data_IF_882060317858
#
_entry.id   IF_882060317858
#
_cell.length_a   1.000
_cell.length_b   1.000
_cell.length_c   1.000
_cell.angle_alpha   90.00
_cell.angle_beta   90.00
_cell.angle_gamma   90.00
#
_symmetry.space_group_name_H-M   'P 1'
#
loop_
_entity.id
_entity.type
_entity.pdbx_description
1 polymer ?
#
# COMPACT_ATOMS: atom_id res chain seq x y z
N UNK A 1 -14.57 -15.33 -16.54
CA UNK A 1 -13.51 -13.86 -16.78
C UNK A 1 -13.15 -13.52 -15.20
N UNK A 2 -11.76 -13.73 -15.29
CA UNK A 2 -10.78 -13.90 -14.53
C UNK A 2 -10.91 -11.86 -13.79
N UNK A 3 -11.61 -11.35 -12.87
CA UNK A 3 -11.34 -10.07 -12.73
C UNK A 3 -10.36 -9.72 -12.09
N UNK A 4 -9.39 -8.89 -12.92
CA UNK A 4 -7.76 -8.72 -12.65
C UNK A 4 -8.01 -7.55 -10.96
N UNK A 5 -7.24 -8.16 -9.92
CA UNK A 5 -7.38 -7.11 -9.44
C UNK A 5 -6.83 -5.85 -9.53
N UNK A 6 -7.50 -4.48 -9.26
CA UNK A 6 -6.52 -3.54 -9.74
C UNK A 6 -5.21 -3.36 -8.54
N UNK A 7 -4.05 -3.36 -9.62
CA UNK A 7 -2.73 -3.34 -9.18
C UNK A 7 -1.96 -2.33 -9.25
N UNK A 8 -1.06 -1.73 -8.62
CA UNK A 8 0.31 -1.60 -9.64
C UNK A 8 1.34 -1.15 -8.66
N UNK A 9 2.75 -0.76 -8.92
CA UNK A 9 3.74 -0.55 -8.42
C UNK A 9 4.41 -0.05 -8.30
N UNK A 10 5.68 0.90 -7.52
CA UNK A 10 6.19 1.87 -7.83
C UNK A 10 7.47 1.64 -6.62
N UNK A 11 8.56 1.97 -6.96
CA UNK A 11 10.08 1.84 -6.06
C UNK A 11 9.70 2.85 -4.38
N UNK A 12 9.96 2.75 -3.46
CA UNK A 12 9.92 3.43 -2.38
C UNK A 12 11.22 2.81 -1.51
N UNK A 13 11.99 3.83 -0.89
CA UNK A 13 12.87 3.63 0.07
C UNK A 13 13.04 2.98 1.37
N UNK A 14 13.34 1.86 1.57
CA UNK A 14 12.74 0.94 2.67
C UNK A 14 13.93 0.21 3.53
N UNK A 15 14.08 0.28 4.53
CA UNK A 15 15.47 0.13 5.29
C UNK A 15 16.76 0.40 4.42
N UNK A 16 16.62 1.41 3.78
CA UNK A 16 17.70 1.78 3.42
C UNK A 16 18.05 1.06 1.63
N UNK A 17 17.03 0.15 1.68
CA UNK A 17 16.59 0.43 -0.31
C UNK A 17 15.97 0.56 -0.92
N UNK A 18 15.88 0.49 -2.59
CA UNK A 18 15.08 0.69 -2.98
C UNK A 18 14.17 -0.78 -3.24
N UNK A 19 12.95 -0.30 -3.01
CA UNK A 19 12.23 -1.89 -2.79
C UNK A 19 11.18 -1.72 -3.62
N UNK A 20 10.63 -2.94 -4.33
CA UNK A 20 9.30 -2.54 -5.20
C UNK A 20 8.20 -2.94 -4.28
N UNK A 21 7.04 -1.77 -4.41
CA UNK A 21 6.24 -1.61 -3.79
C UNK A 21 5.16 -1.76 -4.48
N UNK A 22 4.48 -2.99 -4.37
CA UNK A 22 3.44 -3.65 -5.36
C UNK A 22 1.84 -3.06 -3.76
N UNK A 23 1.06 -2.60 -5.03
CA UNK A 23 -0.41 -2.23 -4.07
C UNK A 23 -1.46 -3.21 -4.50
N UNK A 24 -2.31 -3.84 -4.16
CA UNK A 24 -3.62 -4.23 -4.90
C UNK A 24 -4.56 -4.30 -3.84
N UNK A 25 -5.90 -3.23 -4.52
CA UNK A 25 -7.10 -2.90 -4.03
C UNK A 25 -7.92 -4.35 -3.61
N UNK A 26 -8.31 -4.23 -2.39
CA UNK A 26 -9.21 -5.01 -1.64
C UNK A 26 -10.10 -4.76 -1.03
N UNK A 27 -11.62 -4.31 -1.03
CA UNK A 27 -12.61 -4.40 -0.59
C UNK A 27 -12.69 -3.03 0.55
N UNK A 28 -12.09 -1.65 0.12
CA UNK A 28 -12.36 -0.45 0.17
C UNK A 28 -10.76 -0.65 1.48
N UNK A 29 -9.91 -1.44 0.95
CA UNK A 29 -8.94 -1.44 1.45
C UNK A 29 -7.65 -1.69 0.98
N UNK A 30 -6.16 -1.60 0.82
CA UNK A 30 -5.11 -2.01 -0.19
C UNK A 30 -3.92 -2.75 0.82
N UNK A 31 -4.15 -4.34 0.23
CA UNK A 31 -2.88 -4.48 0.37
C UNK A 31 -0.99 -4.70 -0.27
N UNK A 32 -0.45 -4.35 0.77
CA UNK A 32 0.89 -4.06 0.05
C UNK A 32 1.80 -5.28 0.19
N UNK A 33 2.49 -4.95 -0.90
CA UNK A 33 3.80 -6.14 -1.31
C UNK A 33 4.80 -5.53 -1.30
N UNK A 34 5.71 -5.86 -0.53
CA UNK A 34 7.48 -5.63 -0.85
C UNK A 34 8.38 -6.87 -1.44
N UNK A 35 8.68 -6.47 -2.81
CA UNK A 35 9.41 -7.37 -3.91
C UNK A 35 8.41 -8.93 -4.13
N UNK A 36 7.13 -8.24 -3.96
CA UNK A 36 6.39 -9.90 -4.29
C UNK A 36 5.54 -10.24 -3.03
N UNK A 37 6.34 -10.01 -1.59
CA UNK A 37 5.73 -10.01 -0.35
C UNK A 37 4.89 -9.65 0.30
N UNK A 38 3.93 -10.46 0.84
CA UNK A 38 2.90 -9.27 1.45
C UNK A 38 2.95 -8.79 2.91
N UNK A 39 3.30 -7.85 3.15
CA UNK A 39 3.77 -6.89 4.17
C UNK A 39 2.63 -6.38 5.07
N UNK A 40 2.09 -5.93 4.55
CA UNK A 40 0.55 -5.28 5.11
C UNK A 40 -0.82 -4.95 4.24
N UNK A 41 -1.29 -4.42 5.25
CA UNK A 41 -2.63 -3.87 4.82
C UNK A 41 -3.03 -2.40 5.54
N UNK A 42 -3.32 -1.32 4.14
CA UNK A 42 -3.58 -0.05 4.48
C UNK A 42 -4.68 0.03 4.53
N UNK A 43 -5.80 1.14 4.75
CA UNK A 43 -6.86 1.72 4.56
C UNK A 43 -6.99 2.78 5.21
N UNK A 44 -7.85 4.23 4.60
CA UNK A 44 -8.57 5.51 5.68
C UNK A 44 -9.43 4.86 6.72
N UNK A 45 -8.68 5.96 7.79
CA UNK A 45 -10.10 5.71 8.84
C UNK A 45 -10.89 7.20 8.78
N UNK A 46 -11.67 6.72 9.55
CA UNK A 46 -13.07 7.77 9.60
C UNK A 46 -12.34 9.69 9.63
N UNK A 47 -10.96 9.79 9.42
CA UNK A 47 -10.68 10.98 9.36
C UNK A 47 -9.86 11.65 7.83
N UNK A 48 -10.07 10.34 7.01
CA UNK A 48 -10.13 10.24 5.75
C UNK A 48 -8.19 10.11 5.85
N UNK A 49 -7.71 9.62 6.99
CA UNK A 49 -6.43 9.12 7.10
C UNK A 49 -5.76 7.73 6.89
N UNK A 50 -4.53 7.86 5.89
CA UNK A 50 -4.03 6.30 5.58
C UNK A 50 -3.58 5.83 7.13
N UNK A 51 -3.57 4.62 6.75
CA UNK A 51 -3.61 4.03 8.43
C UNK A 51 -3.39 2.38 7.63
N UNK A 52 -2.11 1.75 9.26
CA UNK A 52 -2.06 0.40 8.42
C UNK A 52 -2.83 -0.14 9.32
N UNK A 53 -4.20 -1.46 8.61
CA UNK A 53 -5.11 -1.84 9.47
C UNK A 53 -4.72 -3.55 9.84
N UNK A 54 -3.30 -4.06 8.87
CA UNK A 54 -3.17 -5.21 9.26
C UNK A 54 -1.75 -5.47 8.64
N UNK A 55 -0.76 -6.55 9.17
CA UNK A 55 0.44 -6.50 8.86
C UNK A 55 1.63 -6.34 9.49
N UNK A 56 2.59 -6.42 9.00
CA UNK A 56 4.04 -6.57 9.66
C UNK A 56 4.14 -4.59 9.70
N UNK A 57 4.37 -4.23 10.99
CA UNK A 57 3.90 -2.97 11.75
C UNK A 57 4.75 -1.80 10.31
N UNK A 58 4.88 -1.23 9.52
CA UNK A 58 5.20 -0.14 8.99
C UNK A 58 5.51 1.39 9.42
N UNK A 59 7.00 1.59 9.50
CA UNK A 59 7.15 3.04 9.37
C UNK A 59 6.11 4.03 8.97
N UNK A 60 5.34 4.97 9.72
CA UNK A 60 4.61 5.83 9.63
C UNK A 60 4.61 6.65 8.33
N UNK A 61 5.74 7.59 7.56
CA UNK A 61 6.39 8.09 6.45
C UNK A 61 6.15 6.66 5.36
N UNK A 62 6.03 5.65 5.98
CA UNK A 62 5.95 4.53 4.49
C UNK A 62 4.80 4.50 4.33
N UNK A 63 3.83 4.19 5.43
CA UNK A 63 2.62 4.34 5.19
C UNK A 63 1.68 5.48 4.47
N UNK A 64 2.33 6.66 4.90
CA UNK A 64 1.54 8.02 4.26
C UNK A 64 2.15 7.85 2.89
N UNK A 65 3.33 7.91 2.75
CA UNK A 65 3.98 7.20 1.34
C UNK A 65 3.15 6.96 0.13
N UNK A 66 2.42 5.47 0.55
CA UNK A 66 2.16 4.61 0.22
C UNK A 66 0.49 5.03 -0.14
N UNK A 67 -0.13 5.92 1.16
CA UNK A 67 -1.24 6.21 0.89
C UNK A 67 -0.99 7.40 -0.49
N UNK A 68 -0.26 8.42 -0.37
CA UNK A 68 -0.27 9.68 -1.70
C UNK A 68 -0.22 8.49 -2.92
N UNK A 69 0.46 8.04 -2.90
CA UNK A 69 0.47 6.98 -4.26
C UNK A 69 -0.51 6.51 -5.02
N UNK A 70 -1.32 5.64 -3.54
CA UNK A 70 -2.72 5.37 -4.09
C UNK A 70 -3.73 6.57 -4.20
N UNK A 71 -3.48 7.72 -3.26
CA UNK A 71 -4.45 9.21 -4.17
C UNK A 71 -4.03 9.24 -5.28
N UNK A 72 -2.96 9.29 -5.70
CA UNK A 72 -3.07 10.05 -7.00
C UNK A 72 -2.99 8.95 -8.39
N UNK A 73 -3.15 7.54 -7.87
CA UNK A 73 -3.25 6.70 -9.10
C UNK A 73 -5.07 6.30 -9.26
N UNK A 74 -6.03 7.21 -8.26
CA UNK A 74 -7.34 5.87 -8.19
C UNK A 74 -8.00 7.61 -7.89
N UNK A 75 -7.61 8.29 -6.95
CA UNK A 75 -8.75 9.81 -6.69
C UNK A 75 -7.93 10.89 -7.52
#
# INVERSE_FOLDING_TARGET
MENEIPSFSFNIPFQGRDTDCEVKMHDGSYDVFFNGDFVATVATNDSDIWVQISGEKLPADITETIGDKIESRYL
#
